data_IF_650426216133
#
_entry.id   IF_650426216133
#
_cell.length_a   1.000
_cell.length_b   1.000
_cell.length_c   1.000
_cell.angle_alpha   90.00
_cell.angle_beta   90.00
_cell.angle_gamma   90.00
#
_symmetry.space_group_name_H-M   'P 1'
#
loop_
_entity.id
_entity.type
_entity.pdbx_description
1 polymer ?
#
# COMPACT_ATOMS: atom_id res chain seq x y z
N UNK A 1 4.79 -15.04 -12.52
CA UNK A 1 3.73 -15.14 -12.04
C UNK A 1 3.28 -16.40 -10.59
N UNK A 2 3.09 -17.79 -11.26
CA UNK A 2 3.67 -18.57 -10.59
C UNK A 2 3.59 -18.56 -9.13
N UNK A 3 5.29 -18.67 -9.01
CA UNK A 3 6.24 -18.67 -7.68
C UNK A 3 5.44 -17.44 -6.62
N UNK A 4 5.26 -16.07 -7.37
CA UNK A 4 4.18 -15.21 -6.43
C UNK A 4 3.41 -15.73 -5.16
N UNK A 5 2.59 -16.63 -5.87
CA UNK A 5 0.94 -16.78 -5.34
C UNK A 5 1.25 -18.11 -4.47
N UNK A 6 2.62 -18.88 -5.19
CA UNK A 6 2.66 -19.87 -3.87
C UNK A 6 3.80 -18.92 -2.74
N UNK A 7 4.31 -18.07 -2.57
CA UNK A 7 5.25 -16.83 -1.84
C UNK A 7 4.29 -17.13 -0.66
N UNK A 8 2.73 -16.02 -1.55
CA UNK A 8 2.01 -15.49 -0.85
C UNK A 8 0.90 -16.73 0.17
N UNK A 9 0.93 -17.58 -0.76
CA UNK A 9 0.15 -18.90 0.21
C UNK A 9 0.32 -19.37 1.46
N UNK A 10 2.05 -19.41 1.37
CA UNK A 10 2.86 -20.14 2.58
C UNK A 10 3.00 -18.88 3.50
N UNK A 11 2.72 -17.98 3.15
CA UNK A 11 3.09 -16.29 4.09
C UNK A 11 1.57 -16.14 4.41
N UNK A 12 0.63 -16.37 3.56
CA UNK A 12 -0.58 -16.53 4.76
C UNK A 12 -1.11 -17.65 5.88
N UNK A 13 -0.43 -18.88 5.12
CA UNK A 13 -0.69 -20.12 6.59
C UNK A 13 -0.05 -19.59 7.37
N UNK A 14 1.09 -18.91 7.20
CA UNK A 14 1.79 -18.63 9.12
C UNK A 14 1.58 -17.74 9.78
N UNK A 15 0.65 -16.84 9.17
CA UNK A 15 0.11 -15.88 9.97
C UNK A 15 -1.45 -16.00 10.34
N UNK A 16 -2.10 -17.33 10.23
CA UNK A 16 -3.30 -17.42 10.54
C UNK A 16 -3.32 -17.68 11.82
N UNK A 17 -1.90 -18.33 12.71
CA UNK A 17 -1.97 -18.29 13.87
C UNK A 17 -1.67 -16.84 15.32
N UNK A 18 -1.86 -16.05 14.85
CA UNK A 18 -1.52 -14.71 15.22
C UNK A 18 -2.32 -13.47 15.34
N UNK A 19 -3.89 -13.57 15.00
CA UNK A 19 -3.91 -12.36 14.64
C UNK A 19 -4.02 -11.27 13.49
N UNK A 20 -3.29 -12.10 12.43
CA UNK A 20 -2.82 -11.82 10.59
C UNK A 20 -3.64 -11.65 10.13
N UNK A 21 -3.35 -10.79 8.99
CA UNK A 21 -4.38 -10.80 7.70
C UNK A 21 -3.58 -10.84 6.20
N UNK A 22 -4.59 -10.77 5.63
CA UNK A 22 -4.17 -10.86 4.42
C UNK A 22 -4.99 -9.75 3.39
N UNK A 23 -4.28 -8.86 2.65
CA UNK A 23 -4.95 -7.84 1.58
C UNK A 23 -4.48 -8.08 0.12
N UNK A 24 -5.36 -7.93 -0.34
CA UNK A 24 -5.18 -8.19 -2.19
C UNK A 24 -5.61 -6.29 -2.03
N UNK A 25 -4.42 -5.50 -3.35
CA UNK A 25 -4.47 -4.36 -3.21
C UNK A 25 -4.58 -4.47 -4.77
N UNK A 26 -5.96 -3.73 -5.46
CA UNK A 26 -5.72 -3.15 -6.79
C UNK A 26 -5.72 -1.84 -6.81
N UNK A 27 -4.25 -1.06 -7.84
CA UNK A 27 -4.44 0.70 -8.29
C UNK A 27 -4.73 0.71 -9.31
N UNK A 28 -5.40 2.05 -9.80
CA UNK A 28 -5.35 2.59 -11.27
C UNK A 28 -4.66 3.63 -10.62
N UNK A 29 -4.04 4.00 -11.59
CA UNK A 29 -3.33 4.95 -11.32
C UNK A 29 -2.42 6.00 -12.42
N UNK A 30 -3.26 7.59 -12.42
CA UNK A 30 -2.67 8.52 -13.92
C UNK A 30 -1.61 9.09 -13.14
N UNK A 31 -0.85 9.28 -13.98
CA UNK A 31 0.02 10.27 -14.24
C UNK A 31 0.02 11.61 -14.97
N UNK A 32 0.09 12.75 -14.31
CA UNK A 32 -0.80 13.80 -14.55
C UNK A 32 0.60 14.76 -15.02
N UNK A 33 1.81 14.61 -14.86
CA UNK A 33 2.83 15.01 -15.52
C UNK A 33 3.15 14.33 -17.05
N UNK A 34 2.95 13.17 -17.31
CA UNK A 34 3.14 12.56 -18.74
C UNK A 34 1.96 11.98 -19.37
N UNK A 35 0.58 11.77 -18.39
CA UNK A 35 -0.68 11.51 -18.88
C UNK A 35 -0.98 9.95 -18.90
N UNK A 36 -0.16 9.24 -18.35
CA UNK A 36 0.18 8.06 -18.71
C UNK A 36 -0.60 7.16 -17.75
N UNK A 37 -1.43 6.07 -17.92
CA UNK A 37 -1.81 5.15 -17.54
C UNK A 37 -1.21 3.84 -16.65
N UNK A 38 -1.34 3.47 -15.48
CA UNK A 38 -0.42 2.18 -14.92
C UNK A 38 -1.45 1.55 -14.33
N UNK A 39 -1.49 0.47 -14.02
CA UNK A 39 -1.88 -0.63 -13.16
C UNK A 39 -1.10 -1.07 -11.67
N UNK A 40 -1.70 -1.32 -10.97
CA UNK A 40 -0.43 -1.59 -10.02
C UNK A 40 -1.23 -2.91 -9.33
N UNK A 41 -0.70 -4.11 -8.75
CA UNK A 41 -1.16 -4.93 -7.66
C UNK A 41 -0.52 -5.28 -6.76
N UNK A 42 -0.94 -5.31 -5.41
CA UNK A 42 -0.25 -5.73 -4.46
C UNK A 42 -0.74 -6.88 -3.25
N UNK A 43 -0.17 -7.51 -2.50
CA UNK A 43 -0.58 -7.94 -1.51
C UNK A 43 0.39 -7.95 -0.62
N UNK A 44 -0.48 -7.73 0.49
CA UNK A 44 0.27 -7.48 1.80
C UNK A 44 0.03 -8.74 2.70
N UNK A 45 0.91 -9.40 3.54
CA UNK A 45 0.97 -9.81 4.80
C UNK A 45 1.02 -9.09 5.88
N UNK A 46 0.07 -9.15 6.97
CA UNK A 46 0.06 -8.91 8.35
C UNK A 46 -0.01 -9.09 9.50
N UNK A 47 0.24 -8.58 10.36
CA UNK A 47 -0.30 -9.19 11.83
C UNK A 47 -0.78 -7.47 12.85
N UNK A 48 -1.37 -7.88 13.48
CA UNK A 48 -1.80 -6.73 14.55
C UNK A 48 -1.65 -7.53 15.82
N UNK A 49 -0.93 -6.61 16.70
CA UNK A 49 -0.61 -6.79 18.33
C UNK A 49 -0.88 -5.69 19.01
N UNK A 50 -2.05 -5.43 19.54
CA UNK A 50 -2.53 -4.17 20.79
C UNK A 50 -2.57 -3.20 19.58
N UNK A 51 -1.76 -1.93 19.28
CA UNK A 51 -1.65 -0.66 18.65
C UNK A 51 -0.92 -0.75 17.35
N UNK A 52 -0.35 -1.61 17.68
CA UNK A 52 0.91 -1.84 16.20
C UNK A 52 0.34 -3.04 15.56
N UNK A 53 0.84 -2.34 14.23
CA UNK A 53 0.26 -2.93 13.06
C UNK A 53 1.76 -3.27 12.35
N UNK A 54 2.21 -4.47 11.74
CA UNK A 54 3.53 -4.77 11.13
C UNK A 54 2.91 -5.72 9.63
N UNK A 55 3.60 -5.24 8.44
CA UNK A 55 3.30 -5.73 7.59
C UNK A 55 4.20 -5.99 6.44
N UNK A 56 4.59 -7.00 5.66
CA UNK A 56 4.83 -6.87 4.25
C UNK A 56 4.09 -7.05 3.11
N UNK A 57 4.33 -5.99 1.85
CA UNK A 57 3.88 -5.82 1.01
C UNK A 57 4.39 -5.85 -0.16
N UNK A 58 4.01 -6.55 -1.17
CA UNK A 58 4.79 -7.14 -2.38
C UNK A 58 3.75 -6.36 -3.68
N UNK A 59 4.50 -5.46 -4.21
CA UNK A 59 3.62 -4.97 -5.25
C UNK A 59 4.58 -5.18 -6.74
N UNK A 60 3.61 -5.50 -7.89
CA UNK A 60 3.74 -5.44 -9.16
C UNK A 60 2.95 -3.83 -9.97
N UNK A 61 3.44 -3.64 -10.67
CA UNK A 61 3.21 -2.24 -11.30
C UNK A 61 3.54 -2.39 -12.89
N UNK A 62 2.62 -2.38 -13.78
CA UNK A 62 2.65 -2.07 -15.05
C UNK A 62 2.15 -0.90 -15.54
N UNK A 63 2.93 -0.41 -16.99
CA UNK A 63 2.49 0.63 -17.67
C UNK A 63 1.60 0.15 -18.82
N UNK A 64 0.51 0.85 -19.08
CA UNK A 64 -0.70 0.31 -20.15
C UNK A 64 0.47 1.16 -21.50
N UNK A 65 0.69 2.05 -21.12
CA UNK A 65 0.85 2.76 -23.15
C UNK A 65 2.71 2.39 -22.85
N UNK A 66 3.10 2.54 -24.16
CA UNK A 66 4.50 2.17 -24.54
C UNK A 66 5.24 1.19 -24.60
N UNK A 67 6.49 0.94 -24.06
CA UNK A 67 7.21 -0.15 -23.76
C UNK A 67 7.34 -0.90 -22.31
N UNK A 68 6.03 -0.67 -21.85
CA UNK A 68 5.21 -1.78 -20.89
C UNK A 68 7.04 -2.32 -20.00
N UNK A 69 6.68 -0.83 -18.71
CA UNK A 69 7.83 -0.84 -17.91
C UNK A 69 6.85 -1.61 -16.71
N UNK A 70 7.70 -2.24 -16.50
CA UNK A 70 7.33 -3.25 -15.46
C UNK A 70 8.27 -3.14 -13.64
N UNK A 71 7.67 -2.77 -13.02
CA UNK A 71 8.09 -2.62 -11.95
C UNK A 71 7.78 -3.37 -10.57
N UNK A 72 8.59 -3.47 -9.67
CA UNK A 72 8.46 -4.82 -8.90
C UNK A 72 9.07 -3.83 -7.36
N UNK A 73 8.10 -4.30 -6.37
CA UNK A 73 8.74 -3.24 -5.17
C UNK A 73 7.98 -3.98 -3.83
N UNK A 74 9.21 -4.06 -3.03
CA UNK A 74 9.03 -5.06 -1.30
C UNK A 74 8.67 -3.69 -0.32
N UNK A 75 7.94 -3.47 0.20
CA UNK A 75 8.16 -3.00 1.65
C UNK A 75 7.51 -3.84 2.54
N UNK A 76 8.61 -3.43 3.93
CA UNK A 76 7.69 -3.67 5.48
C UNK A 76 7.22 -2.39 6.07
N UNK A 77 6.38 -2.28 6.27
CA UNK A 77 5.51 -1.40 7.16
C UNK A 77 5.35 -1.52 8.81
N UNK A 78 5.55 -0.61 9.87
CA UNK A 78 5.09 -0.56 11.08
C UNK A 78 4.11 0.42 11.25
N UNK A 79 3.49 0.56 11.86
CA UNK A 79 2.41 1.58 12.32
C UNK A 79 2.00 1.11 13.43
N UNK A 80 1.30 2.57 14.70
CA UNK A 80 0.89 2.41 15.54
C UNK A 80 -0.29 3.16 15.43
N UNK A 81 -1.10 3.09 15.85
CA UNK A 81 -2.62 3.63 16.09
C UNK A 81 -2.85 4.11 17.70
N UNK A 82 -3.08 5.28 17.76
CA UNK A 82 -3.48 6.08 19.17
C UNK A 82 -4.60 6.59 18.83
N UNK A 83 -5.55 5.53 19.35
CA UNK A 83 -6.85 6.41 19.39
C UNK A 83 -7.48 5.80 17.42
N UNK A 84 -7.67 7.55 17.14
CA UNK A 84 -8.03 7.27 16.18
C UNK A 84 -6.57 7.63 14.82
N UNK A 85 -5.80 8.30 15.40
CA UNK A 85 -4.41 8.80 15.12
C UNK A 85 -3.39 7.60 14.63
N UNK A 86 -2.95 7.58 13.49
CA UNK A 86 -1.68 6.82 13.61
C UNK A 86 -0.65 7.44 12.68
N UNK A 87 0.29 6.76 13.02
CA UNK A 87 2.11 7.03 12.74
C UNK A 87 2.52 5.95 12.16
N UNK A 88 2.95 5.83 11.03
CA UNK A 88 3.80 4.47 10.70
C UNK A 88 4.88 4.90 9.59
N UNK A 89 5.95 4.06 9.73
CA UNK A 89 7.11 3.71 8.79
C UNK A 89 7.17 2.47 7.85
N UNK A 90 7.96 2.79 7.07
CA UNK A 90 8.19 2.30 5.92
C UNK A 90 9.38 1.94 5.58
N UNK A 91 10.38 0.89 5.11
CA UNK A 91 11.03 0.59 4.29
C UNK A 91 11.13 -0.99 3.23
N UNK A 92 11.65 -0.18 2.13
CA UNK A 92 11.13 -0.84 0.60
C UNK A 92 12.03 -0.87 -0.24
N UNK A 93 12.32 -1.82 -1.18
CA UNK A 93 13.13 -1.65 -2.15
C UNK A 93 12.20 -1.40 -3.57
N UNK A 94 12.47 -1.33 -4.40
CA UNK A 94 11.91 -0.77 -5.61
C UNK A 94 12.75 -1.19 -7.12
N UNK A 95 12.63 -2.03 -7.94
CA UNK A 95 13.07 -2.69 -9.13
C UNK A 95 11.70 -2.46 -10.04
N UNK A 96 13.19 -1.82 -11.01
CA UNK A 96 12.64 -1.25 -12.42
C UNK A 96 13.57 -2.08 -13.40
N UNK A 97 13.41 -2.09 -14.88
CA UNK A 97 13.98 -2.31 -15.54
C UNK A 97 15.65 -1.17 -15.98
N UNK A 98 15.15 -0.53 -15.50
CA UNK A 98 16.40 0.61 -15.38
C UNK A 98 17.21 1.04 -14.07
N UNK A 99 17.17 0.50 -13.18
CA UNK A 99 17.23 0.78 -11.84
C UNK A 99 17.06 0.28 -10.68
N UNK A 100 17.67 -0.37 -9.32
CA UNK A 100 17.31 -0.84 -8.33
C UNK A 100 17.53 -0.04 -7.37
N UNK A 101 16.92 0.56 -6.13
CA UNK A 101 17.02 1.19 -5.05
C UNK A 101 16.19 1.01 -3.55
N UNK A 102 16.33 1.40 -2.72
CA UNK A 102 15.99 1.35 -1.37
C UNK A 102 15.15 2.42 -1.04
N UNK A 103 14.02 2.75 -0.43
CA UNK A 103 13.60 3.61 0.52
C UNK A 103 13.33 3.54 1.30
N UNK A 104 12.73 4.75 1.80
CA UNK A 104 11.85 5.10 2.99
C UNK A 104 10.68 5.99 3.24
N UNK A 105 9.37 5.52 4.30
CA UNK A 105 8.62 6.38 3.87
C UNK A 105 8.06 6.54 5.56
N UNK A 106 7.33 7.50 5.46
CA UNK A 106 6.46 7.90 6.58
C UNK A 106 4.73 8.26 6.38
N UNK A 107 4.21 7.31 7.51
CA UNK A 107 2.70 7.70 7.31
C UNK A 107 2.00 8.51 8.47
N UNK A 108 1.26 9.31 8.22
CA UNK A 108 0.26 9.77 9.03
C UNK A 108 -0.86 10.30 8.91
N UNK A 109 -1.77 9.86 9.82
CA UNK A 109 -3.76 10.09 9.37
C UNK A 109 -4.52 9.69 10.90
N UNK A 110 -5.66 9.82 10.43
CA UNK A 110 -6.56 9.81 11.26
C UNK A 110 -8.22 8.85 10.69
N UNK A 111 -8.32 7.71 11.42
CA UNK A 111 -9.12 6.46 11.34
C UNK A 111 -10.57 7.16 12.12
N UNK A 112 -11.49 6.75 11.28
CA UNK A 112 -12.60 7.86 11.65
C UNK A 112 -14.02 6.13 11.77
N UNK A 113 -14.34 5.95 13.17
CA UNK A 113 -15.71 5.14 12.73
C UNK A 113 -17.00 5.79 12.22
N UNK A 114 -17.71 5.87 10.94
CA UNK A 114 -18.50 6.21 10.74
C UNK A 114 -19.89 5.62 10.72
N UNK A 115 -19.87 4.42 12.00
CA UNK A 115 -20.82 3.91 12.09
C UNK A 115 -21.56 2.80 10.91
N UNK A 116 -22.69 1.77 11.21
CA UNK A 116 -22.77 0.24 10.53
C UNK A 116 -21.93 -0.17 9.83
N UNK A 117 -20.51 -0.25 10.32
CA UNK A 117 -19.26 -0.87 9.82
C UNK A 117 -18.35 -0.24 8.83
N UNK A 118 -18.91 1.44 8.24
CA UNK A 118 -18.16 2.04 8.44
C UNK A 118 -16.84 2.70 8.69
N UNK A 119 -15.80 2.94 8.01
CA UNK A 119 -14.49 3.71 8.62
C UNK A 119 -14.55 4.42 7.66
N UNK A 120 -13.83 5.62 7.99
CA UNK A 120 -13.17 6.54 6.70
C UNK A 120 -11.53 6.51 7.59
N UNK A 121 -10.61 6.94 6.45
CA UNK A 121 -9.29 7.46 6.47
C UNK A 121 -8.42 8.49 5.63
N UNK A 122 -8.28 9.08 6.38
CA UNK A 122 -7.72 10.44 5.54
C UNK A 122 -6.09 10.37 6.68
N UNK A 123 -4.98 10.69 5.42
CA UNK A 123 -3.62 10.65 6.05
C UNK A 123 -3.15 10.95 4.38
N UNK A 124 -1.72 11.43 4.92
CA UNK A 124 -0.41 11.75 4.38
C UNK A 124 0.83 10.93 4.70
N UNK A 125 1.31 10.77 3.03
CA UNK A 125 2.78 10.06 2.98
C UNK A 125 3.88 10.50 2.52
N UNK A 126 5.03 10.99 3.45
CA UNK A 126 6.06 11.45 2.24
C UNK A 126 6.97 10.14 2.52
N UNK A 127 7.73 10.04 0.93
CA UNK A 127 8.54 8.74 1.10
C UNK A 127 9.64 9.65 -0.20
N UNK A 128 10.95 9.22 0.52
CA UNK A 128 12.20 9.25 -0.42
C UNK A 128 13.12 8.47 -0.72
N UNK A 129 14.12 8.27 -1.91
CA UNK A 129 15.01 7.29 -1.97
C UNK A 129 16.17 7.53 -0.33
N UNK A 130 16.83 6.08 -0.38
CA UNK A 130 18.12 6.32 -0.05
C UNK A 130 19.25 6.84 -0.50
N UNK A 131 19.11 6.80 -1.46
CA UNK A 131 20.27 7.47 -2.41
C UNK A 131 20.12 8.63 -3.09
N UNK A 132 20.84 9.33 -3.15
CA UNK A 132 20.72 10.69 -3.84
C UNK A 132 21.16 10.36 -5.20
N UNK A 133 20.11 10.69 -6.47
CA UNK A 133 20.21 10.64 -7.47
C UNK A 133 19.44 9.58 -8.33
N UNK A 134 17.97 9.21 -7.00
CA UNK A 134 16.91 8.85 -7.82
C UNK A 134 15.82 9.65 -7.40
N UNK A 135 14.74 10.22 -8.49
CA UNK A 135 13.97 11.48 -8.18
C UNK A 135 12.46 10.08 -7.52
N UNK A 136 12.37 10.10 -6.17
CA UNK A 136 11.65 9.35 -5.72
C UNK A 136 10.83 10.48 -4.31
N UNK A 137 11.10 11.75 -3.99
CA UNK A 137 10.73 12.31 -3.68
C UNK A 137 9.49 12.61 -3.63
N UNK A 138 8.42 12.25 -2.76
CA UNK A 138 6.93 12.33 -2.89
C UNK A 138 5.90 12.36 -1.86
N UNK A 139 5.26 13.26 -1.80
CA UNK A 139 4.19 13.46 -0.76
C UNK A 139 2.87 13.14 -1.44
N UNK A 140 2.46 12.11 -0.52
CA UNK A 140 1.26 11.77 -0.67
C UNK A 140 0.04 11.91 0.24
N UNK A 141 -1.46 13.07 0.03
CA UNK A 141 -2.50 12.50 0.59
C UNK A 141 -3.45 11.67 0.09
N UNK A 142 -4.13 11.44 0.58
CA UNK A 142 -5.24 10.11 0.95
C UNK A 142 -6.78 10.62 1.38
N UNK A 143 -7.72 10.01 0.92
CA UNK A 143 -8.91 9.80 1.72
C UNK A 143 -9.46 8.28 1.39
N UNK A 144 -10.19 7.47 2.25
CA UNK A 144 -10.52 6.33 2.19
C UNK A 144 -12.00 5.76 2.64
N UNK A 145 -12.89 5.27 2.48
CA UNK A 145 -13.99 4.75 3.14
C UNK A 145 -13.76 2.90 3.06
N UNK A 146 -14.00 2.50 4.25
CA UNK A 146 -13.63 0.76 3.91
C UNK A 146 -14.98 0.30 4.91
N UNK A 147 -15.58 -0.95 4.39
CA UNK A 147 -16.89 -1.34 4.82
C UNK A 147 -16.00 -3.05 5.56
N UNK A 148 -16.94 -2.90 6.81
CA UNK A 148 -16.40 -4.79 7.13
C UNK A 148 -17.93 -5.39 6.20
N UNK A 149 -17.81 -6.11 6.00
CA UNK A 149 -18.43 -7.01 5.24
C UNK A 149 -18.77 -8.72 6.53
N UNK A 150 -17.84 -8.90 6.92
CA UNK A 150 -18.14 -10.13 7.79
C UNK A 150 -17.40 -9.54 9.03
N UNK A 151 -16.77 -10.04 10.00
CA UNK A 151 -16.12 -10.18 11.32
C UNK A 151 -14.42 -10.17 10.86
N UNK A 152 -14.24 -10.99 10.02
CA UNK A 152 -12.99 -11.32 9.33
C UNK A 152 -12.54 -10.84 7.66
N UNK A 153 -13.75 -9.96 7.01
CA UNK A 153 -13.56 -9.60 5.67
C UNK A 153 -13.57 -7.96 5.89
N UNK A 154 -13.48 -7.40 4.81
CA UNK A 154 -13.37 -6.20 4.76
C UNK A 154 -12.75 -5.70 3.37
N UNK A 155 -13.32 -4.32 2.33
CA UNK A 155 -13.67 -3.85 1.35
C UNK A 155 -13.15 -2.44 1.62
N UNK A 156 -11.94 -2.00 1.22
CA UNK A 156 -11.94 -0.27 0.48
C UNK A 156 -11.79 0.01 -0.31
N UNK A 157 -12.34 1.75 -0.56
CA UNK A 157 -11.69 2.41 -1.38
C UNK A 157 -10.89 3.67 -1.45
N UNK A 158 -9.91 3.33 -1.92
CA UNK A 158 -9.49 4.97 -1.49
C UNK A 158 -8.52 5.81 -2.86
N UNK A 159 -9.06 6.99 -2.39
CA UNK A 159 -8.69 7.76 -3.41
C UNK A 159 -7.02 8.36 -2.99
N UNK A 160 -6.19 8.98 -4.05
CA UNK A 160 -4.69 9.71 -3.40
C UNK A 160 -3.96 10.51 -4.24
N UNK A 161 -3.68 11.72 -3.79
CA UNK A 161 -3.26 12.74 -4.74
C UNK A 161 -1.87 12.56 -4.54
N UNK A 162 -0.55 12.36 -5.24
CA UNK A 162 0.70 12.75 -4.87
C UNK A 162 1.25 14.05 -5.52
N UNK A 163 2.61 14.52 -5.18
CA UNK A 163 3.43 15.51 -5.38
C UNK A 163 4.68 14.99 -5.28
N UNK A 164 5.41 16.04 -5.88
CA UNK A 164 6.82 15.95 -6.01
C UNK A 164 7.36 15.46 -7.04
N UNK A 165 8.35 13.87 -7.15
CA UNK A 165 8.91 13.20 -8.28
C UNK A 165 8.06 12.37 -8.88
N UNK A 166 7.02 11.95 -8.37
CA UNK A 166 5.62 11.43 -9.02
C UNK A 166 4.77 11.96 -9.06
N UNK A 167 4.09 12.50 -9.52
CA UNK A 167 2.54 13.19 -9.52
C UNK A 167 1.34 12.55 -10.69
N UNK A 168 0.58 11.95 -9.48
CA UNK A 168 -0.63 10.69 -9.80
C UNK A 168 -1.37 10.96 -9.02
N UNK A 169 -2.48 10.87 -9.56
CA UNK A 169 -3.66 10.46 -8.93
C UNK A 169 -4.09 9.12 -9.10
N UNK A 170 -4.38 8.58 -7.62
CA UNK A 170 -4.82 6.67 -7.89
C UNK A 170 -6.14 6.68 -7.04
N UNK A 171 -6.58 5.47 -7.68
CA UNK A 171 -8.00 5.10 -7.12
C UNK A 171 -7.42 3.53 -6.86
N UNK A 172 -7.53 3.25 -5.23
CA UNK A 172 -6.95 1.84 -4.89
C UNK A 172 -8.58 1.29 -4.86
N UNK A 173 -8.36 0.01 -4.77
CA UNK A 173 -9.25 -1.34 -4.29
C UNK A 173 -8.79 -1.99 -3.58
N UNK A 174 -9.15 -2.61 -2.37
CA UNK A 174 -8.50 -3.01 -0.97
C UNK A 174 -9.75 -4.34 -1.00
N UNK A 175 -9.03 -5.57 -0.69
CA UNK A 175 -9.96 -6.63 0.46
C UNK A 175 -8.95 -6.90 1.31
N UNK A 176 -9.03 -6.99 2.32
CA UNK A 176 -8.98 -7.86 3.61
C UNK A 176 -9.51 -8.92 4.10
N UNK A 177 -8.80 -9.90 4.63
CA UNK A 177 -9.25 -10.91 5.35
C UNK A 177 -7.96 -11.03 6.88
N UNK A 178 -8.84 -11.24 7.52
CA UNK A 178 -8.39 -11.40 8.83
C UNK A 178 -8.59 -12.92 9.73
N UNK A 179 -7.71 -13.48 9.68
CA UNK A 179 -7.44 -14.61 10.64
C UNK A 179 -8.04 -14.80 12.40
#
# INVERSE_FOLDING_TARGET
MKKFIVLAALLAAGVAQAGGYTSLEYYDEHNRATGADNIKEAIVVGMKEGAMDYSLKMENSQTEFGNGSISQGMEIRVKRTFDMFYLGGRLGEKVTSSANFSHYAVDAGVKIPLGAGFTGDVGARYRNAFETGHSYETTRAHVAVGYALTKQDSVAVRWSRSWGDEEKDAVRLQYTRSF
#
